data_IF_704485018866
#
_entry.id   IF_704485018866
#
_cell.length_a   1.000
_cell.length_b   1.000
_cell.length_c   1.000
_cell.angle_alpha   90.00
_cell.angle_beta   90.00
_cell.angle_gamma   90.00
#
_symmetry.space_group_name_H-M   'P 1'
#
loop_
_entity.id
_entity.type
_entity.pdbx_description
1 polymer ?
#
# COMPACT_ATOMS: atom_id res chain seq x y z
N UNK A 1 5.57 6.09 11.33
CA UNK A 1 5.33 4.64 10.62
C UNK A 1 6.28 5.37 9.43
N UNK A 2 6.78 3.72 9.01
CA UNK A 2 7.55 3.72 7.39
C UNK A 2 8.86 5.09 7.64
N UNK A 3 9.29 4.95 8.96
CA UNK A 3 10.45 5.84 8.94
C UNK A 3 12.15 5.01 8.71
N UNK A 4 13.05 5.55 8.23
CA UNK A 4 14.16 5.16 7.98
C UNK A 4 14.93 5.22 6.67
N UNK A 5 16.12 4.59 6.64
CA UNK A 5 16.47 4.32 5.03
C UNK A 5 16.30 3.56 4.16
N UNK A 6 15.60 2.66 4.23
CA UNK A 6 14.77 2.12 3.44
C UNK A 6 13.10 2.48 2.95
N UNK A 7 12.94 3.67 3.15
CA UNK A 7 11.86 4.59 2.75
C UNK A 7 11.84 5.65 1.93
N UNK A 8 11.58 6.24 1.06
CA UNK A 8 11.80 7.24 0.65
C UNK A 8 11.16 8.66 1.20
N UNK A 9 10.30 8.01 1.85
CA UNK A 9 9.76 9.60 3.11
C UNK A 9 8.74 8.68 3.99
N UNK A 10 8.77 9.29 5.14
CA UNK A 10 8.08 9.06 6.59
C UNK A 10 6.75 9.16 5.98
N UNK A 11 5.76 8.23 6.59
CA UNK A 11 4.21 8.11 6.04
C UNK A 11 3.71 8.61 8.09
N UNK A 12 2.87 9.09 7.51
CA UNK A 12 1.97 9.39 8.95
C UNK A 12 1.12 8.53 9.76
N UNK A 13 1.53 8.17 10.44
CA UNK A 13 0.26 6.88 11.22
C UNK A 13 -0.75 7.16 11.21
N UNK A 14 -1.65 8.36 11.10
CA UNK A 14 -2.89 9.06 11.41
C UNK A 14 -3.29 8.57 9.69
N UNK A 15 -2.29 8.93 9.09
CA UNK A 15 -3.05 8.73 7.55
C UNK A 15 -3.02 7.41 6.96
N UNK A 16 -2.40 6.76 7.59
CA UNK A 16 -2.46 5.16 7.66
C UNK A 16 -3.48 4.43 7.93
N UNK A 17 -3.70 4.71 9.11
CA UNK A 17 -5.13 4.51 10.18
C UNK A 17 -6.12 4.76 9.83
N UNK A 18 -6.41 5.90 9.13
CA UNK A 18 -7.29 6.22 7.95
C UNK A 18 -7.59 5.54 6.19
N UNK A 19 -6.40 5.07 6.42
CA UNK A 19 -6.33 4.35 5.05
C UNK A 19 -7.26 2.68 5.50
N UNK A 20 -6.96 2.50 6.35
CA UNK A 20 -7.06 0.98 6.80
C UNK A 20 -8.73 1.11 7.10
N UNK A 21 -9.44 2.21 8.07
CA UNK A 21 -10.52 2.67 7.78
C UNK A 21 -11.08 2.50 7.04
N UNK A 22 -11.20 3.21 6.07
CA UNK A 22 -11.47 3.40 4.73
C UNK A 22 -12.14 1.77 3.76
N UNK A 23 -10.83 1.54 3.98
CA UNK A 23 -10.56 -0.58 3.46
C UNK A 23 -11.88 -1.04 4.02
N UNK A 24 -11.58 -0.83 5.34
CA UNK A 24 -12.59 -2.17 5.86
C UNK A 24 -14.04 -1.31 5.91
N UNK A 25 -14.66 0.23 5.54
CA UNK A 25 -15.78 1.05 5.14
C UNK A 25 -16.11 0.96 4.40
N UNK A 26 -15.30 0.52 3.38
CA UNK A 26 -15.93 0.26 1.49
C UNK A 26 -16.59 -0.88 1.84
N UNK A 27 -17.59 -0.26 0.82
CA UNK A 27 -18.90 -1.36 0.54
C UNK A 27 -18.65 -2.88 -0.42
N UNK A 28 -17.29 -2.83 -1.21
CA UNK A 28 -16.18 -3.76 -1.70
C UNK A 28 -15.68 -4.24 -0.84
N UNK A 29 -15.59 -5.49 -0.39
CA UNK A 29 -14.62 -6.29 0.09
C UNK A 29 -13.31 -6.52 0.00
N UNK A 30 -12.61 -5.59 0.58
CA UNK A 30 -11.19 -5.51 0.17
C UNK A 30 -10.63 -6.77 1.43
N UNK A 31 -9.68 -6.82 0.83
CA UNK A 31 -8.71 -7.56 1.95
C UNK A 31 -7.59 -7.17 2.71
N UNK A 32 -6.97 -6.55 1.34
CA UNK A 32 -5.63 -6.02 1.17
C UNK A 32 -5.80 -4.92 1.30
N UNK A 33 -4.65 -3.87 2.07
CA UNK A 33 -4.22 -2.55 1.58
C UNK A 33 -2.56 -2.17 1.07
N UNK A 34 -2.50 -1.89 -0.15
CA UNK A 34 -0.92 -1.64 -0.51
C UNK A 34 -0.79 -0.46 -0.81
N UNK A 35 0.66 0.19 0.05
CA UNK A 35 0.85 1.11 0.26
C UNK A 35 2.18 1.04 -1.01
N UNK A 36 1.92 2.21 -2.39
CA UNK A 36 2.17 2.52 -3.29
C UNK A 36 3.37 3.38 -3.24
N UNK A 37 4.22 3.54 -3.21
CA UNK A 37 4.88 4.72 -3.93
C UNK A 37 4.85 5.36 -5.32
N UNK A 38 4.56 6.63 -5.31
CA UNK A 38 4.98 7.10 -6.48
C UNK A 38 6.30 8.14 -6.21
N UNK A 39 7.42 7.57 -7.75
CA UNK A 39 8.26 8.11 -7.41
C UNK A 39 8.09 9.75 -8.35
N UNK A 40 7.13 9.81 -9.40
CA UNK A 40 6.92 10.90 -9.78
C UNK A 40 6.17 12.06 -8.80
N UNK A 41 5.38 11.90 -8.29
CA UNK A 41 4.42 13.11 -7.12
C UNK A 41 5.16 12.73 -5.81
N UNK A 42 6.05 12.27 -5.09
CA UNK A 42 6.87 11.72 -4.59
C UNK A 42 5.83 11.17 -3.37
N UNK A 43 4.72 10.41 -3.41
CA UNK A 43 3.70 10.18 -2.40
C UNK A 43 3.64 9.09 -2.19
N UNK A 44 2.75 8.75 -0.96
CA UNK A 44 2.20 7.13 -0.84
C UNK A 44 0.70 7.16 -1.51
N UNK A 45 0.27 6.04 -2.27
CA UNK A 45 -0.93 6.34 -2.70
C UNK A 45 -1.13 4.88 -1.52
N UNK A 46 -2.68 4.88 -1.66
CA UNK A 46 -3.30 3.75 -1.11
C UNK A 46 -4.08 2.92 -2.00
N UNK A 47 -3.81 1.40 -2.43
CA UNK A 47 -4.25 0.72 -3.08
C UNK A 47 -5.25 -0.24 -2.53
N UNK A 48 -6.44 -0.63 -2.41
CA UNK A 48 -7.43 -1.49 -2.12
C UNK A 48 -7.37 -2.61 -3.27
N UNK A 49 -7.26 -3.94 -2.81
CA UNK A 49 -7.59 -5.46 -3.13
C UNK A 49 -8.43 -6.33 -2.78
N UNK A 50 -8.97 -7.06 -3.37
CA UNK A 50 -9.82 -8.36 -3.02
C UNK A 50 -9.15 -9.12 -2.45
N UNK A 51 -8.35 -10.07 -3.61
CA UNK A 51 -6.99 -11.28 -3.61
C UNK A 51 -5.99 -10.84 -3.43
N UNK A 52 -5.40 -11.90 -2.88
CA UNK A 52 -3.97 -11.44 -2.92
C UNK A 52 -2.98 -11.72 -4.41
N UNK A 53 -3.72 -12.70 -5.29
CA UNK A 53 -3.04 -12.90 -6.82
C UNK A 53 -3.72 -11.59 -7.63
N UNK A 54 -4.03 -10.34 -6.91
CA UNK A 54 -3.68 -9.19 -7.36
C UNK A 54 -2.35 -8.53 -6.81
N UNK A 55 -2.05 -8.76 -6.22
CA UNK A 55 -0.55 -8.09 -5.73
C UNK A 55 0.26 -8.57 -6.99
N UNK A 56 0.05 -9.71 -7.96
CA UNK A 56 0.89 -9.79 -8.72
C UNK A 56 1.25 -8.88 -10.01
N UNK A 57 -0.22 -8.52 -9.79
CA UNK A 57 -0.21 -7.16 -11.21
C UNK A 57 -0.01 -5.72 -10.78
N UNK A 58 0.30 -5.55 -9.44
CA UNK A 58 1.52 -4.62 -8.96
C UNK A 58 3.02 -4.89 -9.33
N UNK A 59 3.60 -4.15 -10.25
CA UNK A 59 4.95 -4.62 -10.53
C UNK A 59 6.21 -4.15 -9.46
N UNK A 60 6.94 -4.65 -9.26
CA UNK A 60 7.59 -5.00 -7.99
C UNK A 60 8.77 -3.75 -8.70
N UNK A 61 9.65 -3.12 -7.76
CA UNK A 61 11.00 -2.62 -8.02
C UNK A 61 11.54 -2.97 -9.02
N UNK A 62 11.98 -2.07 -10.13
CA UNK A 62 12.60 -3.03 -11.33
C UNK A 62 12.35 -3.18 -13.09
N UNK A 63 10.49 -3.77 -12.39
CA UNK A 63 10.04 -3.93 -13.59
C UNK A 63 8.73 -3.69 -13.96
N UNK A 64 8.31 -2.42 -14.01
CA UNK A 64 7.22 -1.32 -13.95
C UNK A 64 7.95 -0.44 -14.88
N UNK A 65 7.03 0.07 -16.13
CA UNK A 65 7.32 1.19 -17.12
C UNK A 65 7.00 2.50 -15.98
N UNK A 66 6.08 2.22 -14.94
CA UNK A 66 4.91 3.18 -14.55
C UNK A 66 5.00 4.16 -13.26
N UNK A 67 6.75 3.72 -12.57
CA UNK A 67 7.28 4.57 -11.43
C UNK A 67 6.37 4.60 -10.66
N UNK A 68 5.44 3.66 -10.49
CA UNK A 68 5.10 3.11 -9.02
C UNK A 68 5.68 2.08 -8.21
N UNK A 69 5.83 2.19 -7.31
CA UNK A 69 6.55 1.04 -6.65
C UNK A 69 5.66 0.45 -5.39
N UNK A 70 5.54 -0.90 -5.07
CA UNK A 70 5.03 -1.44 -3.99
C UNK A 70 6.07 -1.56 -3.04
N UNK A 71 5.34 -0.66 -1.95
CA UNK A 71 6.29 -0.60 -0.78
C UNK A 71 5.95 -1.56 0.25
N UNK A 72 4.54 -1.70 0.43
CA UNK A 72 4.26 -2.61 1.79
C UNK A 72 3.09 -2.80 1.16
N UNK A 73 2.69 -4.59 1.73
CA UNK A 73 1.15 -4.79 1.41
C UNK A 73 0.59 -5.15 3.29
N UNK A 74 -0.61 -4.95 3.63
CA UNK A 74 -1.25 -4.87 4.94
C UNK A 74 -2.83 -5.47 4.69
N UNK A 75 -2.72 -6.95 5.15
CA UNK A 75 -4.02 -7.40 5.89
C UNK A 75 -4.99 -6.32 6.61
N UNK A 76 -6.48 -6.15 5.68
CA UNK A 76 -7.20 -4.95 6.52
C UNK A 76 -8.13 -5.56 7.47
N UNK A 77 -7.82 -6.92 7.89
CA UNK A 77 -8.92 -7.37 8.94
C UNK A 77 -8.11 -8.37 10.05
N UNK A 78 -6.76 -8.57 9.71
CA UNK A 78 -5.48 -8.97 11.06
C UNK A 78 -4.35 -7.94 11.08
N UNK A 79 -4.46 -7.23 10.39
CA UNK A 79 -3.36 -5.85 10.65
C UNK A 79 -2.31 -6.05 10.56
N UNK A 80 -2.44 -7.69 9.93
CA UNK A 80 -0.49 -7.69 9.73
C UNK A 80 -0.43 -7.66 8.50
N UNK A 81 1.17 -7.40 8.08
CA UNK A 81 1.86 -7.55 7.04
C UNK A 81 1.99 -8.67 6.45
N UNK A 82 1.99 -8.37 5.35
CA UNK A 82 2.08 -9.75 4.20
C UNK A 82 3.07 -9.42 3.45
N UNK A 83 3.78 -8.55 3.04
CA UNK A 83 4.82 -8.42 2.52
C UNK A 83 5.37 -6.89 2.81
#
# INVERSE_FOLDING_TARGET
MFEGPSYPNALDESVFEEWLAKGRMSKTPFAYLLVIWDELDRTYIPVYIEERSELKNFARYGQAPDHQLLVAAYDLYSETRVV
#
